data_IF_359553671228
#
_entry.id   IF_359553671228
#
_cell.length_a   1.000
_cell.length_b   1.000
_cell.length_c   1.000
_cell.angle_alpha   90.00
_cell.angle_beta   90.00
_cell.angle_gamma   90.00
#
_symmetry.space_group_name_H-M   'P 1'
#
loop_
_entity.id
_entity.type
_entity.pdbx_description
1 polymer ?
#
# COMPACT_ATOMS: atom_id res chain seq x y z
N UNK A 1 3.17 -8.49 20.20
CA UNK A 1 2.52 -9.49 18.69
C UNK A 1 3.01 -8.66 17.51
N UNK A 2 3.50 -9.85 16.61
CA UNK A 2 3.74 -9.40 14.99
C UNK A 2 2.69 -8.83 14.40
N UNK A 3 3.21 -8.43 13.76
CA UNK A 3 2.40 -7.30 12.69
C UNK A 3 2.16 -8.20 11.65
N UNK A 4 1.04 -8.03 10.96
CA UNK A 4 0.78 -8.96 9.88
C UNK A 4 1.06 -7.93 8.72
N UNK A 5 1.70 -8.61 7.45
CA UNK A 5 2.37 -7.87 6.23
C UNK A 5 2.24 -8.86 5.24
N UNK A 6 1.80 -8.15 3.97
CA UNK A 6 1.86 -8.90 3.16
C UNK A 6 2.18 -7.99 1.67
N UNK A 7 1.90 -8.57 0.80
CA UNK A 7 3.08 -7.80 -0.35
C UNK A 7 1.85 -7.75 -1.68
N UNK A 8 1.43 -6.83 -2.57
CA UNK A 8 1.02 -7.04 -3.57
C UNK A 8 1.80 -5.89 -4.73
N UNK A 9 0.98 -6.09 -5.72
CA UNK A 9 1.78 -5.31 -7.28
C UNK A 9 0.68 -3.90 -7.15
N UNK A 10 1.34 -2.86 -7.96
CA UNK A 10 0.58 -2.24 -8.61
C UNK A 10 1.14 -0.91 -9.71
N UNK A 11 0.03 -0.49 -10.74
CA UNK A 11 0.94 -0.02 -12.20
C UNK A 11 0.20 1.09 -12.02
N UNK A 12 1.13 2.38 -12.38
CA UNK A 12 0.71 3.48 -12.69
C UNK A 12 0.83 3.62 -14.56
N UNK A 13 0.12 4.99 -14.78
CA UNK A 13 -0.27 5.45 -15.96
C UNK A 13 0.54 5.09 -16.78
N UNK A 14 1.90 4.80 -16.63
CA UNK A 14 3.14 4.86 -17.66
C UNK A 14 3.15 3.48 -17.88
N UNK A 15 2.58 2.22 -17.04
CA UNK A 15 3.02 0.83 -17.22
C UNK A 15 4.12 0.43 -16.47
N UNK A 16 4.65 1.23 -15.70
CA UNK A 16 5.64 1.00 -14.55
C UNK A 16 4.73 0.11 -13.00
N UNK A 17 5.48 -1.30 -12.94
CA UNK A 17 5.13 -1.85 -11.98
C UNK A 17 5.83 -1.47 -10.40
N UNK A 18 5.26 -1.38 -8.73
CA UNK A 18 5.58 -1.02 -8.03
C UNK A 18 5.50 -2.15 -7.51
N UNK A 19 6.39 -3.05 -6.04
CA UNK A 19 5.88 -3.77 -5.17
C UNK A 19 5.10 -2.55 -3.85
N UNK A 20 4.32 -3.39 -3.28
CA UNK A 20 3.54 -2.40 -1.90
C UNK A 20 3.63 -3.71 -1.05
N UNK A 21 4.41 -3.19 -0.28
CA UNK A 21 3.80 -4.19 1.13
C UNK A 21 3.20 -3.37 2.11
N UNK A 22 2.04 -4.35 2.15
CA UNK A 22 1.06 -3.58 4.03
C UNK A 22 1.11 -4.29 5.27
N UNK A 23 1.09 -3.37 6.08
CA UNK A 23 1.13 -3.74 7.53
C UNK A 23 -0.39 -3.67 7.87
N UNK A 24 -0.59 -4.90 9.17
CA UNK A 24 -1.73 -4.49 10.10
C UNK A 24 -0.79 -4.81 11.48
N UNK A 25 -1.60 -4.07 12.01
CA UNK A 25 -1.17 -4.15 13.21
C UNK A 25 -2.26 -4.36 14.30
N UNK A 26 -2.24 -5.48 14.94
CA UNK A 26 -3.40 -5.65 15.81
C UNK A 26 -3.89 -5.35 16.70
N UNK A 27 -2.86 -4.36 17.10
CA UNK A 27 -2.77 -3.57 19.03
C UNK A 27 -3.02 -2.50 18.64
N UNK A 28 -3.82 -2.19 17.36
CA UNK A 28 -4.23 -0.75 17.48
C UNK A 28 -5.37 -0.59 16.21
N UNK A 29 -5.48 -2.28 15.80
CA UNK A 29 -6.74 -1.90 15.38
C UNK A 29 -7.69 -2.75 16.04
N UNK A 30 -8.66 -2.36 16.48
CA UNK A 30 -9.64 -2.89 17.86
C UNK A 30 -10.63 -3.44 16.89
N UNK A 31 -11.44 -3.08 15.52
CA UNK A 31 -12.48 -3.92 15.25
C UNK A 31 -12.33 -3.86 13.75
N UNK A 32 -11.55 -3.29 13.26
CA UNK A 32 -11.28 -3.35 11.61
C UNK A 32 -10.17 -4.05 11.39
N UNK A 33 -9.95 -4.81 10.14
CA UNK A 33 -8.81 -5.45 9.75
C UNK A 33 -8.41 -4.81 8.68
N UNK A 34 -8.16 -3.53 8.83
CA UNK A 34 -7.61 -2.61 7.98
C UNK A 34 -6.02 -2.17 7.55
N UNK A 35 -5.45 -2.34 6.91
CA UNK A 35 -3.65 -1.70 7.21
C UNK A 35 -3.63 -0.40 7.34
N UNK A 36 -2.66 -0.40 8.28
CA UNK A 36 -2.14 0.71 8.79
C UNK A 36 -1.21 1.32 8.17
N UNK A 37 -0.90 1.19 7.04
CA UNK A 37 0.44 1.75 5.98
C UNK A 37 0.28 0.63 5.04
N UNK A 38 0.70 1.19 4.24
CA UNK A 38 0.80 0.73 2.21
C UNK A 38 2.87 1.39 1.98
N UNK A 39 3.73 0.52 1.86
CA UNK A 39 5.34 1.09 1.47
C UNK A 39 5.72 0.60 0.59
N UNK A 40 5.99 1.13 -0.29
CA UNK A 40 6.83 0.60 -1.88
C UNK A 40 8.02 -0.43 -0.72
N UNK A 41 7.98 -1.14 -1.78
CA UNK A 41 8.98 -2.01 -1.40
C UNK A 41 10.59 -1.77 -1.27
N UNK A 42 10.74 -1.03 -2.45
CA UNK A 42 12.22 -0.02 -2.48
C UNK A 42 12.33 0.70 -1.40
N UNK A 43 11.45 1.04 -0.65
CA UNK A 43 11.69 1.67 0.69
C UNK A 43 11.60 3.69 -0.07
N UNK A 44 11.47 3.81 -1.23
CA UNK A 44 11.47 5.14 -1.42
C UNK A 44 10.12 6.17 -1.29
N UNK A 45 9.17 5.31 -0.24
CA UNK A 45 8.06 6.27 0.08
C UNK A 45 7.05 5.24 0.17
N UNK A 46 5.96 5.63 0.93
CA UNK A 46 4.18 5.58 1.22
C UNK A 46 3.22 5.56 0.47
N UNK A 47 2.16 4.95 0.69
CA UNK A 47 0.87 5.26 -0.31
C UNK A 47 -0.23 5.72 0.40
N UNK A 48 -1.37 6.27 -0.23
CA UNK A 48 -2.11 6.37 0.45
C UNK A 48 -3.56 5.79 -0.38
N UNK A 49 -4.76 5.07 0.56
CA UNK A 49 -5.49 4.18 -0.30
C UNK A 49 -6.61 5.31 -1.00
N UNK A 50 -6.41 5.86 -1.72
CA UNK A 50 -8.08 6.69 -2.20
C UNK A 50 -9.05 6.01 -2.89
N UNK A 51 -9.37 4.95 -3.36
CA UNK A 51 -10.42 3.85 -3.60
C UNK A 51 -9.93 2.91 -3.44
N UNK A 52 -11.46 2.08 -3.95
CA UNK A 52 -10.90 0.43 -3.81
C UNK A 52 -9.86 0.10 -5.25
N UNK A 53 -8.76 -0.97 -4.53
CA UNK A 53 -7.56 -0.84 -5.84
C UNK A 53 -6.87 0.17 -6.31
N UNK A 54 -7.40 1.31 -5.88
CA UNK A 54 -6.11 2.30 -6.56
C UNK A 54 -5.75 3.45 -5.24
N UNK A 55 -4.30 3.49 -5.30
CA UNK A 55 -3.94 4.44 -4.50
C UNK A 55 -3.04 5.77 -5.14
N UNK A 56 -2.63 6.01 -3.94
CA UNK A 56 -1.36 7.39 -4.24
C UNK A 56 -0.13 6.99 -3.75
N UNK A 57 0.95 7.76 -4.41
CA UNK A 57 1.85 7.20 -3.98
C UNK A 57 2.29 8.64 -3.39
N UNK A 58 2.68 9.21 -2.15
CA UNK A 58 2.72 10.19 -1.09
C UNK A 58 3.37 11.07 -1.76
N UNK A 59 4.88 10.53 -2.27
CA UNK A 59 5.80 11.53 -2.25
C UNK A 59 5.49 12.62 -3.47
N UNK A 60 5.14 11.48 -4.60
CA UNK A 60 4.79 12.14 -6.31
C UNK A 60 3.65 12.68 -6.34
N UNK A 61 2.84 12.08 -5.81
CA UNK A 61 0.94 12.37 -6.16
C UNK A 61 0.69 11.56 -6.85
N UNK A 62 1.51 10.72 -7.44
CA UNK A 62 1.46 9.97 -8.84
C UNK A 62 0.51 8.50 -8.37
N UNK A 63 -0.67 8.49 -9.34
CA UNK A 63 -1.64 7.42 -8.73
C UNK A 63 -1.31 6.33 -9.55
N UNK A 64 -1.25 5.17 -8.86
CA UNK A 64 -0.75 4.11 -9.07
C UNK A 64 -2.60 2.85 -8.58
N UNK A 65 -2.32 1.51 -9.70
CA UNK A 65 -3.59 0.84 -9.50
C UNK A 65 -3.46 -0.54 -9.19
N UNK A 66 -4.30 -1.30 -7.98
CA UNK A 66 -3.34 -3.15 -7.94
C UNK A 66 -3.41 -4.11 -9.02
N UNK A 67 -2.71 -4.52 -9.50
CA UNK A 67 -2.82 -5.28 -10.44
C UNK A 67 -3.10 -6.70 -10.03
N UNK A 68 -2.77 -7.15 -9.24
CA UNK A 68 -3.16 -8.47 -8.39
C UNK A 68 -3.79 -8.87 -7.09
#
# INVERSE_FOLDING_TARGET
MPVTTGTFRVRDDDGREYAVNWEIDPSKTRSLSVPLRYLLADGSGSLNLIAERLFEIAATGKRVRRID
#
